data_IF_459264502991
#
_entry.id   IF_459264502991
#
_cell.length_a   1.000
_cell.length_b   1.000
_cell.length_c   1.000
_cell.angle_alpha   90.00
_cell.angle_beta   90.00
_cell.angle_gamma   90.00
#
_symmetry.space_group_name_H-M   'P 1'
#
loop_
_entity.id
_entity.type
_entity.pdbx_description
1 polymer ?
#
# COMPACT_ATOMS: atom_id res chain seq x y z
N UNK A 1 -18.80 25.90 7.18
CA UNK A 1 -18.17 25.65 5.96
C UNK A 1 -16.44 24.93 6.37
N UNK A 2 -16.26 23.66 6.39
CA UNK A 2 -14.79 22.90 6.56
C UNK A 2 -14.18 23.24 5.59
N UNK A 3 -13.02 24.00 5.81
CA UNK A 3 -11.97 23.78 4.62
C UNK A 3 -11.52 22.66 3.46
N UNK A 4 -11.27 22.77 2.42
CA UNK A 4 -11.79 21.23 1.69
C UNK A 4 -10.12 20.49 2.02
N UNK A 5 -8.82 20.77 2.55
CA UNK A 5 -7.93 20.05 2.85
C UNK A 5 -8.55 19.23 3.97
N UNK A 6 -9.64 19.66 5.29
CA UNK A 6 -9.53 19.80 6.27
C UNK A 6 -10.14 18.35 6.49
N UNK A 7 -11.39 18.61 5.28
CA UNK A 7 -12.24 17.58 5.00
C UNK A 7 -11.71 16.07 4.09
N UNK A 8 -10.76 16.67 3.75
CA UNK A 8 -10.34 15.64 2.93
C UNK A 8 -8.89 14.14 3.95
N UNK A 9 -8.35 15.22 4.56
CA UNK A 9 -7.42 14.72 5.54
C UNK A 9 -8.25 13.77 6.42
N UNK A 10 -9.62 14.62 7.14
CA UNK A 10 -10.47 13.96 7.94
C UNK A 10 -11.32 12.40 7.43
N UNK A 11 -11.47 12.31 5.88
CA UNK A 11 -12.61 11.30 5.15
C UNK A 11 -10.96 10.45 4.95
N UNK A 12 -9.84 11.13 4.41
CA UNK A 12 -8.81 9.66 4.22
C UNK A 12 -8.25 8.94 5.53
N UNK A 13 -8.21 9.40 6.58
CA UNK A 13 -8.01 9.05 8.05
C UNK A 13 -9.10 7.70 8.26
N UNK A 14 -10.47 7.73 8.20
CA UNK A 14 -11.19 7.37 8.31
C UNK A 14 -11.28 6.11 7.66
N UNK A 15 -11.13 5.28 6.84
CA UNK A 15 -11.12 4.69 5.96
C UNK A 15 -9.77 4.05 5.80
N UNK A 16 -9.25 3.05 6.79
CA UNK A 16 -8.44 2.20 6.94
C UNK A 16 -9.03 0.96 6.19
N UNK A 17 -7.65 -0.24 5.90
CA UNK A 17 -7.95 -1.73 5.22
C UNK A 17 -8.57 -2.29 6.92
N UNK A 18 -8.95 -1.65 7.64
CA UNK A 18 -9.13 -2.38 8.83
C UNK A 18 -10.73 -2.53 8.92
N UNK A 19 -11.30 -2.28 8.02
CA UNK A 19 -12.64 -1.81 7.48
C UNK A 19 -13.17 -3.35 6.57
N UNK A 20 -11.89 -3.83 5.39
CA UNK A 20 -12.28 -5.09 4.97
C UNK A 20 -11.88 -6.08 5.85
N UNK A 21 -11.56 -6.23 6.96
CA UNK A 21 -11.59 -7.34 8.11
C UNK A 21 -13.26 -7.91 8.47
N UNK A 22 -13.82 -6.56 8.71
CA UNK A 22 -15.44 -6.25 9.47
C UNK A 22 -16.71 -6.38 8.61
N UNK A 23 -16.29 -5.51 7.23
CA UNK A 23 -17.62 -4.74 6.58
C UNK A 23 -17.21 -5.12 5.08
N UNK A 24 -16.50 -6.59 4.94
CA UNK A 24 -16.93 -6.67 3.03
C UNK A 24 -17.69 -6.20 2.24
N UNK A 25 -17.94 -5.39 1.91
CA UNK A 25 -19.08 -4.95 0.75
C UNK A 25 -20.05 -6.28 0.38
N UNK A 26 -21.11 -5.94 -0.19
CA UNK A 26 -22.11 -7.16 -0.40
C UNK A 26 -21.62 -7.47 -1.89
N UNK A 27 -21.35 -8.52 -2.74
CA UNK A 27 -21.28 -9.07 -3.98
C UNK A 27 -22.20 -8.09 -4.91
N UNK A 28 -23.28 -8.19 -4.49
CA UNK A 28 -23.54 -6.81 -5.56
C UNK A 28 -23.42 -5.67 -5.63
N UNK A 29 -23.02 -5.24 -4.61
CA UNK A 29 -22.20 -4.19 -4.65
C UNK A 29 -21.19 -3.54 -5.08
N UNK A 30 -20.19 -4.96 -4.88
CA UNK A 30 -18.88 -4.80 -5.60
C UNK A 30 -19.49 -4.82 -7.45
N UNK A 31 -20.21 -5.69 -7.71
CA UNK A 31 -20.58 -6.37 -9.28
C UNK A 31 -21.13 -4.83 -9.65
N UNK A 32 -21.90 -3.86 -9.32
CA UNK A 32 -22.22 -2.76 -9.73
C UNK A 32 -20.94 -1.94 -10.34
N UNK A 33 -19.99 -1.97 -9.62
CA UNK A 33 -19.18 -0.72 -9.23
C UNK A 33 -17.63 -1.34 -10.07
N UNK A 34 -17.22 -2.72 -9.96
CA UNK A 34 -16.14 -3.05 -11.22
C UNK A 34 -15.96 -2.61 -12.37
N UNK A 35 -16.61 -2.55 -13.24
CA UNK A 35 -16.69 -1.77 -14.72
C UNK A 35 -16.24 -0.36 -14.13
N UNK A 36 -17.02 0.08 -13.11
CA UNK A 36 -16.91 1.18 -12.72
C UNK A 36 -14.99 1.84 -12.31
N UNK A 37 -14.96 0.71 -11.85
CA UNK A 37 -13.05 0.98 -11.35
C UNK A 37 -12.23 0.51 -11.66
N UNK A 38 -12.15 -0.45 -12.47
CA UNK A 38 -11.35 -1.20 -13.15
C UNK A 38 -10.77 -0.58 -13.65
N UNK A 39 -11.38 0.29 -14.57
CA UNK A 39 -11.03 1.69 -15.67
C UNK A 39 -10.15 2.48 -14.80
N UNK A 40 -10.14 2.77 -13.82
CA UNK A 40 -9.48 3.69 -13.40
C UNK A 40 -8.40 3.33 -12.16
N UNK A 41 -7.76 1.94 -12.24
CA UNK A 41 -6.53 1.63 -11.83
C UNK A 41 -5.34 1.14 -12.97
N UNK A 42 -4.88 1.80 -12.75
CA UNK A 42 -3.43 1.27 -13.75
C UNK A 42 -1.91 1.43 -12.56
N UNK A 43 -1.02 1.13 -13.88
CA UNK A 43 0.45 0.89 -13.29
C UNK A 43 0.98 2.48 -13.07
N UNK A 44 1.78 2.88 -12.39
CA UNK A 44 2.57 4.22 -11.62
C UNK A 44 3.52 4.09 -13.17
N UNK A 45 2.86 5.62 -14.27
CA UNK A 45 3.92 5.72 -15.03
C UNK A 45 4.53 6.85 -14.63
N UNK A 46 5.87 6.96 -14.21
CA UNK A 46 6.90 7.56 -13.13
C UNK A 46 6.94 8.79 -13.64
N UNK A 47 7.00 8.77 -15.38
CA UNK A 47 7.47 10.41 -15.81
C UNK A 47 6.54 11.15 -15.41
N UNK A 48 5.20 10.56 -15.67
CA UNK A 48 3.72 11.47 -15.37
C UNK A 48 3.17 11.65 -14.29
N UNK A 49 3.70 10.68 -13.39
CA UNK A 49 2.84 10.74 -11.88
C UNK A 49 3.79 11.22 -10.82
N UNK A 50 4.84 11.24 -11.50
CA UNK A 50 6.11 11.49 -9.83
C UNK A 50 5.57 12.72 -9.08
N UNK A 51 5.42 13.98 -9.88
CA UNK A 51 5.08 15.05 -8.86
C UNK A 51 3.66 15.47 -8.25
N UNK A 52 3.00 14.08 -8.69
CA UNK A 52 1.50 14.47 -8.16
C UNK A 52 1.97 13.32 -6.80
N UNK A 53 2.69 12.13 -6.96
CA UNK A 53 2.91 11.12 -5.88
C UNK A 53 4.04 11.81 -5.02
N UNK A 54 4.81 12.62 -5.31
CA UNK A 54 6.32 13.32 -4.41
C UNK A 54 5.19 14.81 -3.15
N UNK A 55 3.93 15.36 -4.05
CA UNK A 55 3.47 16.18 -3.62
C UNK A 55 2.63 15.68 -2.44
N UNK A 56 2.13 14.32 -2.46
CA UNK A 56 1.06 13.93 -1.98
C UNK A 56 1.76 13.05 -0.75
N UNK A 57 2.75 12.35 -0.77
CA UNK A 57 3.62 11.70 -0.20
C UNK A 57 4.41 13.10 1.04
N UNK A 58 4.70 14.13 0.82
CA UNK A 58 5.47 15.56 1.34
C UNK A 58 4.24 15.60 1.97
N UNK A 59 3.18 15.67 1.83
CA UNK A 59 2.31 15.96 2.73
C UNK A 59 1.37 15.04 4.00
N UNK A 60 1.37 13.79 3.31
CA UNK A 60 1.48 12.42 4.43
C UNK A 60 2.53 12.56 5.41
N UNK A 61 3.89 12.22 4.95
CA UNK A 61 4.79 11.20 5.67
C UNK A 61 5.81 12.48 6.21
N UNK A 62 5.70 13.83 5.96
CA UNK A 62 6.63 14.60 6.62
C UNK A 62 7.94 14.87 6.45
N UNK A 63 8.23 14.10 4.88
CA UNK A 63 9.48 13.67 5.09
C UNK A 63 10.37 15.04 4.19
N UNK A 64 10.90 15.66 4.28
CA UNK A 64 11.63 16.52 3.21
C UNK A 64 12.03 15.98 2.55
N UNK A 65 12.52 14.41 2.49
CA UNK A 65 13.35 14.33 1.42
C UNK A 65 12.17 13.58 0.42
N UNK A 66 12.21 14.08 -0.84
CA UNK A 66 11.36 13.34 -1.50
C UNK A 66 11.97 12.08 -2.37
N UNK A 67 10.55 11.69 -2.74
CA UNK A 67 10.94 9.96 -3.15
C UNK A 67 11.69 9.90 -4.53
N UNK A 68 12.62 9.58 -4.41
CA UNK A 68 13.62 9.29 -5.52
C UNK A 68 12.80 8.62 -7.06
N UNK A 69 13.27 9.89 -8.03
CA UNK A 69 12.49 9.28 -9.21
C UNK A 69 12.85 7.72 -9.83
N UNK A 70 14.51 7.54 -9.32
CA UNK A 70 15.18 6.66 -9.81
C UNK A 70 14.67 5.26 -9.08
N UNK A 71 14.58 5.30 -7.69
CA UNK A 71 14.10 4.21 -6.96
C UNK A 71 12.59 4.20 -7.53
N UNK A 72 11.58 5.01 -7.98
CA UNK A 72 10.20 4.36 -7.94
C UNK A 72 10.47 3.89 -9.75
N UNK A 73 11.10 4.48 -10.52
CA UNK A 73 11.28 3.25 -11.80
C UNK A 73 12.04 2.31 -11.30
N UNK A 74 12.37 1.82 -10.69
CA UNK A 74 13.59 0.25 -10.17
C UNK A 74 12.31 -0.31 -10.32
N UNK A 75 11.64 0.41 -8.52
CA UNK A 75 10.38 -0.10 -8.06
C UNK A 75 9.17 -1.07 -9.03
N UNK A 76 8.94 0.36 -10.35
CA UNK A 76 7.90 0.06 -11.54
C UNK A 76 8.31 -1.57 -12.30
N UNK A 77 9.76 -1.08 -12.63
CA UNK A 77 10.52 -1.97 -13.21
C UNK A 77 10.24 -3.53 -12.52
N UNK A 78 10.21 -3.65 -11.51
CA UNK A 78 10.86 -4.74 -11.04
C UNK A 78 9.60 -5.42 -10.03
N UNK A 79 8.47 -4.50 -9.96
CA UNK A 79 7.16 -4.33 -9.22
C UNK A 79 5.86 -3.75 -9.71
N UNK A 80 5.53 -4.31 -10.89
CA UNK A 80 4.79 -3.37 -11.47
C UNK A 80 3.26 -3.58 -10.56
N UNK A 81 3.07 -4.20 -10.45
CA UNK A 81 2.03 -4.60 -9.80
C UNK A 81 1.32 -4.21 -8.36
N UNK A 82 2.10 -3.71 -8.04
CA UNK A 82 1.92 -3.53 -6.25
C UNK A 82 2.14 -1.81 -6.42
N UNK A 83 2.90 -1.38 -7.63
CA UNK A 83 3.07 0.10 -7.72
C UNK A 83 1.82 0.90 -8.63
N UNK A 84 0.94 1.09 -8.23
CA UNK A 84 -0.74 1.36 -8.57
C UNK A 84 -0.72 2.67 -8.22
N UNK A 85 -1.83 3.37 -9.15
CA UNK A 85 -1.94 4.65 -9.08
C UNK A 85 -3.54 4.62 -9.80
N UNK A 86 -4.69 5.34 -8.48
CA UNK A 86 -5.98 5.16 -9.22
C UNK A 86 -6.03 6.81 -9.17
N UNK A 87 -7.57 6.39 -10.31
CA UNK A 87 -7.90 7.92 -11.02
C UNK A 87 -9.18 7.73 -10.71
N UNK A 88 -10.31 9.18 -10.41
CA UNK A 88 -11.19 9.15 -10.63
C UNK A 88 -12.17 9.19 -11.65
N UNK A 89 -13.35 9.08 -11.97
CA UNK A 89 -14.09 9.02 -12.75
C UNK A 89 -13.25 10.37 -14.16
N UNK A 90 -12.99 11.43 -13.51
CA UNK A 90 -12.57 12.85 -14.27
C UNK A 90 -11.68 12.42 -14.46
N UNK A 91 -10.54 11.32 -14.48
CA UNK A 91 -8.95 11.52 -14.36
C UNK A 91 -8.32 12.00 -13.49
N UNK A 92 -8.67 12.28 -12.53
CA UNK A 92 -8.06 12.83 -11.36
C UNK A 92 -7.14 12.11 -10.55
N UNK A 93 -6.19 12.15 -10.13
CA UNK A 93 -5.31 11.39 -8.92
C UNK A 93 -6.63 11.36 -7.67
N UNK A 94 -6.38 9.90 -7.44
CA UNK A 94 -7.38 9.54 -6.01
C UNK A 94 -6.56 8.82 -5.38
N UNK A 95 -5.25 8.05 -5.39
CA UNK A 95 -4.59 7.50 -4.62
C UNK A 95 -3.55 6.34 -5.27
N UNK A 96 -2.64 5.97 -4.24
CA UNK A 96 -1.50 5.06 -4.62
C UNK A 96 -1.22 4.09 -4.02
N UNK A 97 -0.38 2.78 -4.88
CA UNK A 97 0.31 1.71 -3.77
C UNK A 97 1.66 2.02 -3.93
N UNK A 98 2.53 2.06 -3.30
CA UNK A 98 4.01 1.71 -3.75
C UNK A 98 4.71 0.86 -2.56
N UNK A 99 5.59 -0.01 -3.25
CA UNK A 99 5.91 -1.20 -2.58
C UNK A 99 7.81 -1.36 -3.38
N UNK A 100 8.02 -1.53 -2.58
CA UNK A 100 9.80 -2.13 -2.91
C UNK A 100 10.04 -3.51 -2.71
N UNK A 101 10.26 -4.12 -3.61
CA UNK A 101 10.75 -5.20 -3.63
C UNK A 101 12.24 -5.58 -3.07
N UNK A 102 12.84 -4.95 -1.57
CA UNK A 102 14.13 -4.87 -0.99
C UNK A 102 15.01 -5.55 -0.95
N UNK A 103 16.27 -5.46 -0.88
CA UNK A 103 17.36 -6.55 -0.23
C UNK A 103 17.62 -6.60 1.22
N UNK A 104 18.19 -7.99 1.14
CA UNK A 104 18.30 -8.34 3.15
C UNK A 104 18.94 -7.65 3.25
N UNK A 105 20.01 -6.78 2.58
CA UNK A 105 20.98 -5.64 3.24
C UNK A 105 20.06 -4.62 3.33
N UNK A 106 19.13 -4.00 3.18
CA UNK A 106 18.04 -2.47 2.81
C UNK A 106 17.34 -3.18 3.37
N UNK A 107 16.42 -4.34 3.97
CA UNK A 107 15.82 -4.81 5.25
C UNK A 107 16.75 -4.88 6.50
N UNK A 108 18.14 -5.44 6.94
CA UNK A 108 18.63 -5.11 7.80
C UNK A 108 18.86 -3.77 8.24
N UNK A 109 18.95 -2.80 7.35
CA UNK A 109 19.74 -1.59 7.40
C UNK A 109 18.23 -0.61 8.40
N UNK A 110 16.83 -1.21 7.79
CA UNK A 110 16.27 -0.58 7.96
C UNK A 110 15.57 -0.90 9.29
N UNK A 111 15.89 -2.48 9.60
CA UNK A 111 15.22 -3.16 11.17
C UNK A 111 16.21 -2.19 12.21
N UNK A 112 17.70 -2.62 11.77
CA UNK A 112 18.72 -1.33 12.58
C UNK A 112 18.42 -0.13 13.07
N UNK A 113 17.90 0.11 12.05
CA UNK A 113 17.75 2.05 12.04
C UNK A 113 18.86 2.54 11.67
N UNK A 114 19.99 1.68 11.27
CA UNK A 114 21.31 2.23 10.34
C UNK A 114 20.15 3.40 8.57
N UNK A 115 19.27 2.54 8.04
CA UNK A 115 18.93 3.93 7.62
C UNK A 115 17.14 3.61 7.42
N UNK A 116 16.83 4.95 7.00
CA UNK A 116 15.45 5.20 6.55
C UNK A 116 14.81 4.79 5.32
N UNK A 117 13.34 4.70 5.43
CA UNK A 117 13.01 4.24 4.11
C UNK A 117 12.66 5.42 3.43
N UNK A 118 12.80 6.44 3.37
CA UNK A 118 12.91 7.79 2.33
C UNK A 118 14.54 7.95 1.90
N UNK A 119 15.82 7.27 2.73
CA UNK A 119 17.17 7.08 1.80
C UNK A 119 17.05 5.41 1.37
N UNK A 120 16.36 4.54 1.19
CA UNK A 120 16.23 3.66 -0.13
C UNK A 120 17.04 4.14 -1.16
N UNK A 121 17.96 3.62 -2.29
CA UNK A 121 18.29 3.83 -3.17
C UNK A 121 18.22 2.51 -4.29
N UNK A 122 18.10 3.10 -5.30
CA UNK A 122 17.54 1.96 -6.42
C UNK A 122 18.39 0.66 -6.74
N UNK A 123 19.68 0.19 -5.78
CA UNK A 123 20.62 -0.71 -6.01
C UNK A 123 20.01 -1.35 -4.46
N UNK A 124 19.12 -1.06 -3.90
CA UNK A 124 18.54 -1.83 -2.46
C UNK A 124 17.07 -2.77 -3.17
N UNK A 125 16.74 -2.38 -3.98
CA UNK A 125 15.92 -3.03 -4.34
C UNK A 125 16.31 -4.48 -5.56
N UNK A 126 15.57 -5.48 -5.56
CA UNK A 126 16.04 -6.57 -6.01
C UNK A 126 14.97 -7.46 -6.39
N UNK A 127 15.55 -8.13 -8.24
CA UNK A 127 13.92 -8.99 -8.58
C UNK A 127 13.85 -10.02 -7.64
N UNK A 128 12.46 -10.00 -6.65
CA UNK A 128 11.90 -11.09 -5.81
C UNK A 128 11.91 -12.47 -6.51
N UNK A 129 11.20 -12.21 -8.07
CA UNK A 129 11.04 -13.93 -8.61
C UNK A 129 12.35 -14.60 -8.34
N UNK A 130 13.59 -14.12 -8.39
CA UNK A 130 14.38 -14.88 -8.23
C UNK A 130 15.52 -15.24 -6.58
N UNK A 131 14.54 -15.00 -5.63
CA UNK A 131 14.55 -15.03 -4.45
C UNK A 131 13.64 -16.07 -3.56
N UNK A 132 14.22 -16.93 -2.83
CA UNK A 132 13.73 -17.83 -1.83
C UNK A 132 13.04 -17.77 -0.90
N UNK A 133 13.32 -16.06 -0.11
CA UNK A 133 12.41 -15.79 0.56
C UNK A 133 12.24 -13.77 0.04
N UNK A 134 11.61 -13.70 -0.87
CA UNK A 134 11.51 -12.30 -1.06
C UNK A 134 10.71 -11.75 0.39
N UNK A 135 11.43 -10.19 0.20
CA UNK A 135 11.40 -8.91 1.10
C UNK A 135 10.05 -7.89 0.55
N UNK A 136 8.93 -7.85 0.56
CA UNK A 136 8.21 -6.72 0.11
C UNK A 136 7.83 -5.03 1.38
N UNK A 137 8.58 -4.09 1.19
CA UNK A 137 8.46 -3.17 1.70
C UNK A 137 6.97 -2.52 1.49
N UNK A 138 6.36 -2.39 1.68
CA UNK A 138 4.76 -1.36 2.03
C UNK A 138 5.54 -0.06 2.47
N UNK A 139 5.70 0.64 1.39
CA UNK A 139 6.11 2.08 1.33
C UNK A 139 5.09 3.23 1.47
N UNK A 140 3.82 2.94 0.93
CA UNK A 140 2.96 3.48 1.04
C UNK A 140 1.91 3.39 0.51
N UNK A 141 0.73 3.35 0.98
CA UNK A 141 -0.78 3.50 0.57
C UNK A 141 -2.13 3.84 0.97
N UNK A 142 -2.29 4.81 0.04
CA UNK A 142 -3.70 5.43 0.22
C UNK A 142 -4.79 6.26 -1.15
N UNK A 143 -5.36 6.24 -0.33
CA UNK A 143 -6.74 6.81 -1.40
C UNK A 143 -7.55 7.52 -0.56
N UNK A 144 -8.72 8.70 -1.70
CA UNK A 144 -9.56 9.44 -1.15
C UNK A 144 -10.45 9.32 -0.15
N UNK A 145 -11.04 7.91 -0.59
CA UNK A 145 -12.11 7.34 -0.17
C UNK A 145 -11.84 5.90 0.00
N UNK A 146 -13.04 5.87 0.42
CA UNK A 146 -13.31 3.70 0.78
C UNK A 146 -13.37 3.10 -0.43
N UNK A 147 -14.38 3.41 -1.08
CA UNK A 147 -14.00 2.66 -2.55
C UNK A 147 -12.84 2.08 -3.00
N UNK A 148 -12.14 3.55 -3.30
CA UNK A 148 -10.83 3.20 -3.85
C UNK A 148 -9.67 2.97 -3.22
N UNK A 149 -9.52 3.02 -1.64
CA UNK A 149 -8.75 2.28 -0.38
C UNK A 149 -8.85 0.70 -1.14
N UNK A 150 -10.63 0.23 -0.72
CA UNK A 150 -10.72 -1.30 -0.88
C UNK A 150 -10.56 -1.65 -2.45
N UNK A 151 -10.31 -0.97 -3.50
CA UNK A 151 -9.96 -1.87 -4.55
C UNK A 151 -8.44 -1.68 -4.74
N UNK A 152 -7.61 -0.54 -4.26
CA UNK A 152 -6.06 -0.64 -4.43
C UNK A 152 -5.81 -1.46 -3.53
N UNK A 153 -6.39 -2.19 -2.22
CA UNK A 153 -6.06 -3.23 -1.11
C UNK A 153 -6.67 -4.51 -1.70
N UNK A 154 -7.19 -4.97 -2.54
CA UNK A 154 -7.74 -6.01 -3.56
C UNK A 154 -7.09 -6.21 -4.32
N UNK A 155 -6.41 -5.63 -4.82
CA UNK A 155 -5.31 -5.65 -5.94
C UNK A 155 -3.86 -6.27 -4.78
N UNK A 156 -3.68 -5.64 -4.16
CA UNK A 156 -2.15 -5.67 -3.35
C UNK A 156 -2.39 -7.36 -2.40
N UNK A 157 -3.69 -7.45 -1.88
CA UNK A 157 -4.09 -8.63 -0.93
C UNK A 157 -4.13 -9.87 -2.77
N UNK A 158 -4.61 -9.92 -3.44
CA UNK A 158 -4.31 -10.53 -4.79
C UNK A 158 -3.18 -10.95 -5.11
N UNK A 159 -2.16 -10.10 -5.45
CA UNK A 159 -1.13 -10.61 -5.23
C UNK A 159 -0.13 -11.17 -4.64
N UNK A 160 -0.71 -11.21 -3.46
CA UNK A 160 0.32 -12.06 -1.97
C UNK A 160 -0.60 -12.98 -2.20
N UNK A 161 -2.11 -13.51 -2.34
CA UNK A 161 -2.89 -14.78 -2.56
C UNK A 161 -2.12 -15.41 -3.71
N UNK A 162 -1.45 -14.62 -5.01
CA UNK A 162 -1.21 -15.43 -6.26
C UNK A 162 0.08 -15.56 -6.04
N UNK A 163 1.35 -15.38 -5.13
CA UNK A 163 2.35 -15.26 -4.92
C UNK A 163 3.27 -16.64 -4.94
N UNK A 164 3.91 -17.38 -5.62
CA UNK A 164 4.42 -18.79 -5.82
C UNK A 164 5.32 -19.04 -4.64
N UNK A 165 6.00 -17.73 -4.00
CA UNK A 165 6.10 -18.34 -2.83
C UNK A 165 5.63 -18.13 -1.53
N UNK A 166 5.09 -19.04 -0.90
CA UNK A 166 5.18 -19.06 0.28
C UNK A 166 5.45 -18.60 1.34
N UNK A 167 6.55 -18.38 1.13
CA UNK A 167 7.57 -17.73 2.66
C UNK A 167 8.25 -16.71 1.98
N UNK A 168 7.97 -15.68 2.24
CA UNK A 168 7.99 -14.10 1.61
C UNK A 168 8.17 -13.28 3.50
N UNK A 169 8.36 -12.34 3.48
CA UNK A 169 8.11 -11.08 4.51
C UNK A 169 7.68 -10.01 3.65
N UNK A 170 6.33 -9.21 4.48
CA UNK A 170 5.92 -8.02 4.38
C UNK A 170 6.48 -7.57 5.47
N UNK A 171 7.05 -6.33 5.30
CA UNK A 171 7.48 -5.22 6.07
C UNK A 171 6.43 -4.39 5.75
N UNK A 172 6.12 -3.16 6.77
CA UNK A 172 5.51 -1.73 6.58
C UNK A 172 6.11 -1.06 7.24
N UNK A 173 6.46 0.29 6.81
CA UNK A 173 7.03 1.21 7.82
C UNK A 173 5.62 2.32 7.58
N UNK A 174 5.44 2.82 9.14
CA UNK A 174 3.89 3.33 9.37
C UNK A 174 4.38 4.66 10.12
N UNK A 175 3.40 5.49 10.09
CA UNK A 175 3.52 6.56 11.32
C UNK A 175 1.88 7.09 11.83
N UNK A 176 0.71 6.07 11.03
CA UNK A 176 -0.19 6.69 11.21
C UNK A 176 -1.22 5.69 11.81
N UNK A 177 -2.13 6.30 12.70
CA UNK A 177 -2.87 5.51 13.91
C UNK A 177 -3.55 3.98 13.16
N UNK A 178 -4.79 4.43 12.10
CA UNK A 178 -5.19 4.00 11.62
C UNK A 178 -4.72 2.70 10.55
N UNK A 179 -3.03 2.14 10.27
CA UNK A 179 -2.05 1.47 9.97
C UNK A 179 -1.75 0.78 10.99
N UNK A 180 -1.89 1.18 12.38
CA UNK A 180 -1.37 0.15 13.34
C UNK A 180 -2.32 -0.90 13.56
N UNK A 181 -3.56 -0.32 13.61
CA UNK A 181 -4.33 -1.48 14.05
C UNK A 181 -4.46 -2.46 12.68
N UNK A 182 -4.72 -2.10 11.50
CA UNK A 182 -4.65 -3.21 10.39
C UNK A 182 -3.35 -3.48 10.78
N UNK A 183 -2.13 -3.80 10.38
CA UNK A 183 -0.92 -4.27 10.92
C UNK A 183 -0.89 -5.10 12.10
N UNK A 184 -1.49 -5.21 13.17
CA UNK A 184 -1.76 -5.97 14.05
C UNK A 184 -2.95 -6.88 13.52
N UNK A 185 -4.17 -6.72 12.95
CA UNK A 185 -5.20 -7.31 12.20
C UNK A 185 -4.26 -8.86 11.11
N UNK A 186 -3.70 -7.91 10.64
CA UNK A 186 -2.65 -8.49 10.01
C UNK A 186 -1.67 -9.69 10.35
N UNK A 187 -1.34 -9.80 11.97
CA UNK A 187 -0.70 -10.07 12.41
C UNK A 187 0.85 -9.95 12.13
N UNK A 188 1.10 -9.02 12.37
CA UNK A 188 2.63 -8.44 11.68
C UNK A 188 3.09 -8.32 13.04
N UNK A 189 4.60 -8.73 13.29
CA UNK A 189 5.13 -8.26 14.60
C UNK A 189 5.58 -7.17 14.10
N UNK A 190 5.84 -6.53 15.60
CA UNK A 190 6.13 -4.72 15.89
C UNK A 190 7.75 -5.30 15.86
N UNK A 191 8.45 -4.67 15.46
CA UNK A 191 9.85 -4.79 15.35
C UNK A 191 10.42 -3.75 16.09
N UNK A 192 10.02 -2.44 16.07
CA UNK A 192 10.52 -1.15 16.45
C UNK A 192 9.60 0.21 16.57
N UNK A 193 9.50 0.71 17.45
CA UNK A 193 8.70 1.52 17.31
C UNK A 193 9.71 3.20 17.58
N UNK A 194 9.33 4.53 17.43
CA UNK A 194 10.20 5.57 17.49
C UNK A 194 9.44 6.41 18.58
N UNK A 195 10.25 7.59 18.92
CA UNK A 195 9.28 8.45 20.31
C UNK A 195 8.37 9.41 19.14
N UNK A 196 7.51 9.68 19.98
CA UNK A 196 6.25 10.79 19.35
C UNK A 196 7.18 11.75 18.52
N UNK A 197 6.75 12.02 17.42
CA UNK A 197 7.63 13.19 16.57
C UNK A 197 5.92 13.87 16.20
N UNK A 198 6.76 15.93 15.76
CA UNK A 198 5.79 16.60 15.19
C UNK A 198 6.67 16.65 13.73
N UNK A 199 5.48 16.80 12.80
CA UNK A 199 5.82 17.37 11.06
C UNK A 199 5.72 18.45 11.17
N UNK A 200 6.69 19.24 10.19
CA UNK A 200 6.44 20.16 9.59
C UNK A 200 5.02 21.00 9.75
N UNK A 201 3.99 20.59 10.04
CA UNK A 201 2.88 20.82 10.23
C UNK A 201 1.97 21.06 11.32
N UNK A 202 3.26 20.40 11.92
CA UNK A 202 3.00 20.25 13.59
C UNK A 202 1.67 19.15 14.46
N UNK A 203 1.60 18.06 13.38
CA UNK A 203 0.91 17.09 13.49
C UNK A 203 1.78 15.63 13.71
N UNK A 204 1.26 15.34 15.19
CA UNK A 204 1.76 14.21 15.41
C UNK A 204 1.91 12.77 15.42
N UNK A 205 2.92 12.18 14.71
CA UNK A 205 3.20 10.93 14.19
C UNK A 205 4.10 10.14 15.13
N UNK A 206 3.77 8.81 14.89
CA UNK A 206 4.80 8.29 15.93
C UNK A 206 5.02 6.33 14.50
N UNK A 207 6.56 6.92 14.35
CA UNK A 207 7.06 5.77 13.37
C UNK A 207 7.25 4.87 14.11
N UNK A 208 6.57 3.77 13.43
CA UNK A 208 6.70 1.87 13.79
C UNK A 208 7.07 1.13 12.54
N UNK A 209 7.96 0.29 12.77
CA UNK A 209 7.74 -0.99 11.68
C UNK A 209 7.55 -2.13 12.19
N UNK A 210 6.66 -3.02 11.38
CA UNK A 210 6.46 -4.24 11.22
C UNK A 210 6.78 -4.94 10.25
N UNK A 211 6.52 -6.49 10.58
CA UNK A 211 7.15 -7.63 9.68
C UNK A 211 6.02 -8.82 9.96
N UNK A 212 6.12 -9.25 8.76
CA UNK A 212 5.57 -10.41 9.04
C UNK A 212 5.50 -11.66 7.84
N UNK A 213 4.21 -12.59 7.60
CA UNK A 213 3.72 -12.71 6.65
C UNK A 213 2.40 -12.97 6.70
N UNK A 214 1.81 -12.58 5.24
CA UNK A 214 0.10 -12.25 5.12
C UNK A 214 -0.77 -13.35 5.14
N UNK A 215 0.07 -14.61 5.17
CA UNK A 215 -0.79 -15.97 4.70
C UNK A 215 -1.98 -16.47 5.76
N UNK A 216 -1.54 -16.18 7.58
CA UNK A 216 -2.52 -16.35 7.90
C UNK A 216 -4.05 -15.51 7.76
N UNK A 217 -3.52 -14.01 7.19
CA UNK A 217 -5.01 -13.16 7.35
C UNK A 217 -5.51 -13.40 6.23
N UNK A 218 -4.87 -13.81 4.85
CA UNK A 218 -5.26 -13.92 3.85
C UNK A 218 -6.23 -15.58 4.01
N UNK A 219 -5.62 -16.49 4.80
CA UNK A 219 -6.52 -17.73 4.78
C UNK A 219 -7.83 -16.94 5.46
N UNK A 220 -7.71 -16.30 6.18
CA UNK A 220 -8.94 -15.76 7.61
C UNK A 220 -10.12 -15.03 6.66
N UNK A 221 -9.39 -14.03 5.00
CA UNK A 221 -10.09 -13.72 4.34
C UNK A 221 -10.96 -14.13 3.31
N UNK A 222 -10.10 -15.86 2.86
CA UNK A 222 -10.97 -16.31 1.98
C UNK A 222 -11.95 -17.03 2.96
N UNK A 223 -12.02 -17.66 4.48
CA UNK A 223 -12.45 -18.23 4.97
C UNK A 223 -14.22 -17.58 5.23
N UNK A 224 -13.69 -16.16 4.67
CA UNK A 224 -15.02 -15.14 4.63
C UNK A 224 -15.86 -14.37 3.18
N UNK A 225 -14.85 -15.78 2.46
CA UNK A 225 -15.67 -15.27 0.90
C UNK A 225 -14.83 -14.88 0.12
N UNK A 226 -13.54 -14.01 0.43
CA UNK A 226 -12.67 -13.48 0.04
C UNK A 226 -12.52 -13.67 -1.45
N UNK A 227 -12.51 -15.50 -1.41
CA UNK A 227 -12.36 -15.94 -2.68
C UNK A 227 -13.37 -16.49 -3.71
N UNK A 228 -14.60 -16.32 -3.36
CA UNK A 228 -15.97 -15.98 -3.94
C UNK A 228 -15.98 -14.79 -4.55
N UNK A 229 -15.14 -14.24 -4.34
CA UNK A 229 -14.99 -12.16 -4.50
C UNK A 229 -14.32 -12.45 -5.52
N UNK A 230 -13.07 -12.97 -5.59
CA UNK A 230 -11.89 -13.22 -6.13
C UNK A 230 -12.31 -13.77 -8.05
N UNK A 231 -13.10 -15.21 -7.62
CA UNK A 231 -13.53 -15.86 -9.11
C UNK A 231 -14.39 -15.18 -10.12
N UNK A 232 -15.77 -14.30 -8.66
CA UNK A 232 -16.38 -13.20 -9.70
C UNK A 232 -15.77 -12.34 -10.12
N UNK A 233 -14.82 -12.14 -10.04
CA UNK A 233 -14.75 -10.11 -10.29
C UNK A 233 -13.24 -10.59 -10.90
N UNK A 234 -12.44 -11.36 -10.88
CA UNK A 234 -10.96 -11.74 -12.03
C UNK A 234 -11.73 -12.22 -13.05
N UNK A 235 -12.75 -12.90 -12.94
CA UNK A 235 -12.91 -13.85 -14.79
C UNK A 235 -14.39 -12.35 -15.33
N UNK A 236 -14.73 -11.41 -14.46
CA UNK A 236 -15.09 -10.62 -15.34
C UNK A 236 -13.86 -9.22 -15.88
N UNK A 237 -12.79 -9.14 -16.12
CA UNK A 237 -12.65 -8.03 -16.62
C UNK A 237 -11.18 -7.72 -15.82
N UNK A 238 -10.54 -7.47 -14.07
CA UNK A 238 -10.12 -7.94 -13.64
C UNK A 238 -8.45 -8.37 -13.59
N UNK A 239 -8.57 -9.61 -13.96
CA UNK A 239 -7.30 -9.91 -14.36
C UNK A 239 -6.89 -9.73 -15.88
N UNK A 240 -7.12 -9.23 -16.13
CA UNK A 240 -6.68 -8.12 -17.73
C UNK A 240 -6.02 -7.24 -17.71
N UNK A 241 -6.17 -6.52 -16.81
CA UNK A 241 -5.07 -5.32 -16.34
C UNK A 241 -3.51 -5.71 -15.79
#
# INVERSE_FOLDING_TARGET
TVPIPTYYDFRIRKYSLTKLNNDLPEASWLKERIDEVSNRIRKIDVETDIKILRRDLKTQKASDSPLGINVLKRAQELLPDLNLIIMDQFKNYSGHSIFFPISDLCYRNLVMREMRADQIQPEDLVNYQNRSRPIFLNYDVTADCNDNIFFLSHQILKFFLDLPQNDYLFCSYTSRYDSYELNEQMKLDLVWEESIEKNALGQKYHPRFYEGNLNSFLSSLKEKGFDEFDDYYWNQGFGQL
#
